data_IF_819707729301
#
_entry.id   IF_819707729301
#
_cell.length_a   1.000
_cell.length_b   1.000
_cell.length_c   1.000
_cell.angle_alpha   90.00
_cell.angle_beta   90.00
_cell.angle_gamma   90.00
#
_symmetry.space_group_name_H-M   'P 1'
#
loop_
_entity.id
_entity.type
_entity.pdbx_description
1 polymer ?
#
# COMPACT_ATOMS: atom_id res chain seq x y z
N UNK A 1 -2.30 -13.33 8.11
CA UNK A 1 -3.10 -12.68 9.38
C UNK A 1 -3.98 -11.47 7.97
N UNK A 2 -5.77 -11.13 8.83
CA UNK A 2 -6.55 -10.52 8.49
C UNK A 2 -7.71 -9.71 9.06
N UNK A 3 -7.49 -8.03 8.59
CA UNK A 3 -8.41 -7.28 9.45
C UNK A 3 -9.16 -6.56 9.21
N UNK A 4 -9.95 -5.62 9.54
CA UNK A 4 -10.91 -4.71 8.94
C UNK A 4 -10.71 -3.74 8.16
N UNK A 5 -10.63 -3.39 7.23
CA UNK A 5 -10.24 -1.84 6.73
C UNK A 5 -11.03 -0.77 7.24
N UNK A 6 -12.63 -1.04 7.82
CA UNK A 6 -13.24 -0.33 8.13
C UNK A 6 -13.48 0.49 9.89
N UNK A 7 -12.53 0.11 10.16
CA UNK A 7 -12.24 0.25 11.68
C UNK A 7 -10.90 0.19 12.31
N UNK A 8 -10.28 0.70 13.18
CA UNK A 8 -8.64 0.72 13.54
C UNK A 8 -8.52 -0.77 14.76
N UNK A 9 -9.62 -1.81 14.41
CA UNK A 9 -8.63 -2.81 15.05
C UNK A 9 -7.60 -3.72 14.64
N UNK A 10 -7.60 -3.45 13.35
CA UNK A 10 -6.04 -3.92 12.61
C UNK A 10 -5.29 -3.40 13.66
N UNK A 11 -5.19 -2.60 14.38
CA UNK A 11 -4.07 -2.02 15.28
C UNK A 11 -3.69 -2.85 16.30
N UNK A 12 -4.69 -3.56 17.75
CA UNK A 12 -3.99 -4.51 18.24
C UNK A 12 -4.25 -5.72 17.83
N UNK A 13 -4.97 -6.36 17.01
CA UNK A 13 -4.54 -7.43 15.87
C UNK A 13 -3.32 -7.85 16.02
N UNK A 14 -2.87 -6.74 14.71
CA UNK A 14 -0.97 -6.84 14.30
C UNK A 14 -0.69 -7.01 15.35
N UNK A 15 -0.38 -6.07 16.25
CA UNK A 15 0.31 -5.89 17.44
C UNK A 15 0.83 -7.08 18.34
N UNK A 16 -0.63 -8.12 18.22
CA UNK A 16 -0.72 -9.51 18.98
C UNK A 16 0.07 -10.75 17.92
N UNK A 17 -0.14 -10.54 16.65
CA UNK A 17 0.63 -11.52 15.52
C UNK A 17 2.13 -10.91 15.24
N UNK A 18 2.60 -9.65 16.05
CA UNK A 18 3.74 -9.54 15.85
C UNK A 18 4.43 -9.67 16.63
N UNK A 19 4.19 -10.03 18.00
CA UNK A 19 4.70 -9.70 19.41
C UNK A 19 5.11 -8.48 20.04
N UNK A 20 4.12 -7.69 19.50
CA UNK A 20 4.79 -6.28 19.95
C UNK A 20 5.45 -5.67 18.99
N UNK A 21 6.50 -6.56 18.32
CA UNK A 21 7.78 -5.61 16.96
C UNK A 21 7.14 -4.99 15.67
N UNK A 22 5.80 -4.60 15.45
CA UNK A 22 5.44 -4.11 14.63
C UNK A 22 5.75 -4.77 13.24
N UNK A 23 5.30 -4.26 12.08
CA UNK A 23 5.38 -4.65 10.72
C UNK A 23 6.65 -3.61 10.31
N UNK A 24 7.43 -4.42 9.42
CA UNK A 24 8.73 -3.70 9.02
C UNK A 24 8.42 -2.73 7.62
N UNK A 25 7.45 -2.66 7.17
CA UNK A 25 6.71 -2.08 5.87
C UNK A 25 5.38 -2.36 5.67
N UNK A 26 4.72 -1.16 5.79
CA UNK A 26 3.41 -0.61 5.71
C UNK A 26 3.25 0.10 4.28
N UNK A 27 2.46 -0.34 3.51
CA UNK A 27 1.69 0.05 1.83
C UNK A 27 0.32 0.24 2.59
N UNK A 28 0.09 1.88 2.51
CA UNK A 28 -0.82 2.13 2.84
C UNK A 28 -1.69 3.10 2.04
N UNK A 29 -3.14 3.00 1.09
CA UNK A 29 -3.77 3.46 0.66
C UNK A 29 -5.36 3.76 1.75
N UNK A 30 -5.29 3.97 3.43
CA UNK A 30 -6.50 4.84 4.03
C UNK A 30 -5.97 5.91 4.20
N UNK A 31 -7.11 7.14 5.15
CA UNK A 31 -6.62 8.33 5.17
C UNK A 31 -7.72 8.69 6.59
N UNK A 32 -6.63 9.63 7.09
CA UNK A 32 -6.91 10.33 8.37
C UNK A 32 -6.94 9.39 9.00
N UNK A 33 -7.51 9.07 10.35
CA UNK A 33 -6.87 8.11 11.28
C UNK A 33 -6.50 6.82 11.22
N UNK A 34 -6.82 6.44 10.20
CA UNK A 34 -6.46 5.47 9.41
C UNK A 34 -5.01 5.39 9.04
N UNK A 35 -4.32 6.54 8.65
CA UNK A 35 -2.95 6.63 8.83
C UNK A 35 -2.48 6.41 9.89
N UNK A 36 -2.74 7.34 10.84
CA UNK A 36 -2.09 7.17 12.35
C UNK A 36 -2.35 6.22 13.01
N UNK A 37 -3.22 4.99 12.81
CA UNK A 37 -3.15 3.69 13.32
C UNK A 37 -2.14 2.59 12.34
N UNK A 38 -1.80 3.05 10.98
CA UNK A 38 -1.06 2.56 10.28
C UNK A 38 0.63 3.01 10.44
N UNK A 39 0.37 4.21 10.96
CA UNK A 39 1.98 4.66 11.48
C UNK A 39 2.42 3.70 13.04
N UNK A 40 1.34 3.60 13.80
CA UNK A 40 1.55 3.17 15.14
C UNK A 40 1.95 1.65 14.77
N UNK A 41 1.29 0.82 13.85
CA UNK A 41 1.57 -0.24 13.71
C UNK A 41 3.04 -0.94 12.93
N UNK A 42 3.56 0.26 12.75
CA UNK A 42 4.39 -0.11 12.01
C UNK A 42 5.91 -0.05 12.97
N UNK A 43 6.62 -0.92 12.84
CA UNK A 43 8.24 -0.95 13.69
C UNK A 43 8.94 0.45 13.69
N UNK A 44 9.92 0.28 14.99
CA UNK A 44 10.37 1.85 14.95
C UNK A 44 11.94 1.29 13.34
N UNK A 45 12.04 2.44 13.33
CA UNK A 45 13.48 2.08 11.70
C UNK A 45 12.02 1.27 10.60
N UNK A 46 11.37 1.18 10.79
CA UNK A 46 10.49 0.53 9.81
C UNK A 46 10.28 1.37 7.94
N UNK A 47 9.24 1.29 6.90
CA UNK A 47 8.95 2.09 6.20
C UNK A 47 7.43 2.05 5.64
N UNK A 48 7.13 2.92 5.74
CA UNK A 48 5.74 3.31 5.68
C UNK A 48 5.41 3.77 4.06
N UNK A 49 5.02 3.58 3.33
CA UNK A 49 4.66 3.93 1.72
C UNK A 49 3.33 4.28 1.80
N UNK A 50 3.16 5.64 1.98
CA UNK A 50 1.92 5.95 1.06
C UNK A 50 1.18 6.07 -0.27
N UNK A 51 0.45 5.85 -0.69
CA UNK A 51 -0.42 6.00 -1.98
C UNK A 51 -1.29 6.94 -1.65
N UNK A 52 -1.68 7.18 -1.16
CA UNK A 52 -2.83 8.39 -0.44
C UNK A 52 -2.22 9.68 -0.96
N UNK A 53 -2.97 10.92 -1.75
CA UNK A 53 -2.53 11.87 -1.79
C UNK A 53 -3.08 13.09 -1.47
N UNK A 54 -3.97 13.09 -0.92
CA UNK A 54 -4.71 14.09 0.25
C UNK A 54 -4.82 14.00 1.32
N UNK A 55 -3.72 13.12 2.16
CA UNK A 55 -3.68 13.11 3.98
C UNK A 55 -1.95 12.98 3.95
N UNK A 56 -1.18 13.62 2.83
CA UNK A 56 0.04 12.98 3.43
C UNK A 56 1.03 14.10 4.74
N UNK A 57 1.17 13.02 5.18
CA UNK A 57 2.32 13.80 6.74
C UNK A 57 3.13 14.47 6.66
N UNK A 58 3.90 15.26 7.16
CA UNK A 58 5.42 15.26 6.93
C UNK A 58 6.40 14.69 7.76
N UNK A 59 7.25 13.85 7.05
CA UNK A 59 8.50 13.10 7.54
C UNK A 59 9.04 13.41 8.32
N UNK A 60 8.89 14.49 8.76
CA UNK A 60 10.10 15.19 9.88
C UNK A 60 8.71 14.69 11.21
N UNK A 61 7.84 14.77 11.16
CA UNK A 61 6.92 14.42 12.07
C UNK A 61 6.58 13.04 12.89
N UNK A 62 7.38 12.25 12.16
CA UNK A 62 6.82 10.64 12.09
C UNK A 62 7.94 9.93 13.24
N UNK A 63 8.99 10.08 13.90
CA UNK A 63 10.24 9.66 14.50
C UNK A 63 11.24 8.71 13.40
N UNK A 64 11.18 7.31 13.91
CA UNK A 64 12.04 6.48 13.27
C UNK A 64 11.54 5.98 11.96
N UNK A 65 9.79 6.19 11.33
CA UNK A 65 9.46 5.87 10.49
C UNK A 65 10.40 6.51 9.42
N UNK A 66 10.67 5.67 8.25
CA UNK A 66 11.10 5.82 7.04
C UNK A 66 9.77 5.99 6.37
N UNK A 67 9.31 7.52 5.96
CA UNK A 67 8.36 7.57 5.61
C UNK A 67 8.30 7.99 3.73
N UNK A 68 7.67 7.41 2.87
CA UNK A 68 7.30 7.88 1.67
C UNK A 68 6.12 7.87 0.91
N UNK A 69 5.71 8.93 0.51
CA UNK A 69 4.59 9.54 -0.07
C UNK A 69 5.33 9.12 -1.78
N UNK A 70 5.03 7.73 -2.46
CA UNK A 70 4.96 7.35 -3.83
C UNK A 70 4.45 7.88 -5.02
N UNK A 71 4.49 8.25 -6.08
CA UNK A 71 3.74 7.85 -7.07
C UNK A 71 5.03 7.10 -8.50
N UNK A 72 4.25 6.35 -9.03
CA UNK A 72 5.08 5.43 -9.95
C UNK A 72 5.51 5.79 -11.18
N UNK A 73 4.94 7.19 -11.32
CA UNK A 73 5.09 7.99 -12.39
C UNK A 73 6.96 8.70 -11.94
N UNK A 74 7.19 8.62 -10.94
CA UNK A 74 8.62 9.56 -10.26
C UNK A 74 9.52 7.92 -10.57
N UNK A 75 9.26 7.21 -10.84
CA UNK A 75 9.73 6.26 -10.78
C UNK A 75 10.95 5.82 -12.79
N UNK A 76 9.81 6.67 -13.57
CA UNK A 76 10.34 7.35 -14.79
C UNK A 76 10.54 5.93 -15.67
N UNK A 77 10.54 6.15 -17.32
CA UNK A 77 10.01 5.36 -18.07
C UNK A 77 10.39 3.82 -18.12
N UNK A 78 12.03 4.36 -17.87
CA UNK A 78 12.95 3.06 -18.13
C UNK A 78 13.02 1.70 -16.77
N UNK A 79 12.64 2.34 -15.84
CA UNK A 79 12.67 1.89 -14.38
C UNK A 79 11.06 1.26 -14.65
N UNK A 80 10.37 1.71 -15.32
CA UNK A 80 9.13 1.13 -15.23
C UNK A 80 8.82 0.19 -16.39
N UNK A 81 9.66 0.34 -17.50
CA UNK A 81 9.53 -0.85 -18.49
C UNK A 81 10.16 -2.21 -18.10
N UNK A 82 11.79 -1.91 -16.98
CA UNK A 82 12.00 -2.84 -16.15
C UNK A 82 11.18 -3.95 -15.33
N UNK A 83 10.70 -2.84 -14.52
CA UNK A 83 9.08 -3.36 -13.42
C UNK A 83 8.14 -4.07 -14.51
N UNK A 84 7.99 -3.60 -15.43
CA UNK A 84 6.54 -4.51 -16.65
C UNK A 84 7.36 -6.16 -17.21
N UNK A 85 8.47 -5.94 -17.53
CA UNK A 85 9.49 -6.74 -17.51
C UNK A 85 9.12 -8.13 -16.45
N UNK A 86 10.10 -7.66 -15.31
CA UNK A 86 9.95 -8.60 -14.08
C UNK A 86 8.30 -9.40 -13.68
N UNK A 87 7.48 -8.34 -13.68
CA UNK A 87 5.95 -8.64 -13.99
C UNK A 87 5.28 -10.02 -14.65
N UNK A 88 6.25 -9.87 -16.23
CA UNK A 88 5.63 -10.59 -17.22
C UNK A 88 6.30 -12.23 -16.95
N UNK A 89 7.51 -12.13 -16.69
CA UNK A 89 8.51 -13.22 -16.06
C UNK A 89 7.00 -14.10 -14.42
N UNK A 90 7.43 -13.24 -13.97
CA UNK A 90 6.27 -13.84 -12.67
C UNK A 90 5.15 -13.70 -13.52
N UNK A 91 4.40 -13.50 -14.29
CA UNK A 91 3.10 -14.32 -14.74
C UNK A 91 3.44 -15.66 -15.52
N UNK A 92 4.20 -15.41 -16.38
CA UNK A 92 4.89 -16.79 -17.06
C UNK A 92 5.70 -17.81 -16.34
N UNK A 93 5.52 -17.82 -15.21
CA UNK A 93 6.15 -18.68 -14.04
C UNK A 93 4.72 -19.11 -13.02
N UNK A 94 3.68 -18.11 -13.47
CA UNK A 94 2.69 -18.52 -12.59
C UNK A 94 2.31 -18.18 -11.01
N UNK A 95 3.51 -17.34 -10.87
CA UNK A 95 3.86 -16.98 -9.37
C UNK A 95 2.52 -15.72 -9.06
N UNK A 96 2.15 -14.85 -10.55
CA UNK A 96 0.76 -14.09 -10.83
C UNK A 96 0.31 -14.69 -11.31
N UNK A 97 -0.83 -14.03 -11.27
CA UNK A 97 -2.46 -14.77 -11.73
C UNK A 97 -2.91 -13.19 -12.20
N UNK A 98 -3.82 -13.05 -13.18
CA UNK A 98 -4.52 -11.68 -13.25
C UNK A 98 -5.64 -11.71 -12.23
N UNK A 99 -5.93 -10.49 -11.93
CA UNK A 99 -6.90 -10.13 -11.03
C UNK A 99 -8.35 -10.23 -11.67
N UNK A 100 -9.27 -10.43 -10.98
CA UNK A 100 -11.07 -10.69 -11.88
C UNK A 100 -11.09 -9.44 -12.14
N UNK A 101 -11.81 -9.61 -12.98
CA UNK A 101 -12.58 -8.31 -14.36
C UNK A 101 -13.76 -8.44 -14.10
N UNK A 102 -14.11 -6.98 -14.22
CA UNK A 102 -15.67 -6.80 -14.41
C UNK A 102 -15.57 -6.16 -15.95
N UNK A 103 -16.54 -5.98 -17.09
CA UNK A 103 -16.05 -5.45 -18.24
C UNK A 103 -17.30 -4.42 -18.57
N UNK A 104 -17.09 -2.90 -18.96
CA UNK A 104 -18.31 -2.75 -19.40
C UNK A 104 -17.93 -2.09 -20.44
N UNK A 105 -18.83 -1.90 -21.86
CA UNK A 105 -18.53 -1.42 -23.14
C UNK A 105 -18.13 0.51 -22.96
N UNK A 106 -17.44 1.38 -23.71
CA UNK A 106 -16.73 2.28 -23.22
C UNK A 106 -17.70 3.25 -23.13
N UNK A 107 -19.01 3.46 -23.75
CA UNK A 107 -19.83 3.80 -24.07
C UNK A 107 -21.09 3.75 -22.89
N UNK A 108 -20.59 2.70 -21.75
CA UNK A 108 -21.04 2.59 -20.49
C UNK A 108 -20.75 2.92 -19.65
N UNK A 109 -19.26 3.56 -19.79
CA UNK A 109 -18.17 4.35 -18.81
C UNK A 109 -19.21 4.89 -17.66
N UNK A 110 -20.09 5.46 -17.46
CA UNK A 110 -20.92 5.97 -16.02
C UNK A 110 -21.50 5.13 -14.97
N UNK A 111 -21.73 3.88 -15.90
CA UNK A 111 -22.20 2.62 -14.93
C UNK A 111 -20.98 2.09 -14.12
N UNK A 112 -19.35 2.13 -14.85
CA UNK A 112 -18.20 1.67 -14.16
C UNK A 112 -17.91 2.28 -13.13
N UNK A 113 -18.27 3.70 -12.69
CA UNK A 113 -17.56 4.56 -11.94
C UNK A 113 -18.63 5.00 -10.73
#
# INVERSE_FOLDING_TARGET
>A
HIASSRDLGFEEKFREVTGGAGMDVVLNALAGEFVDASLRVTAAGGRFLEMGKTDIRDPQALGDVRYRAFDLGEAGPERNKALLGELLDLFAQGALRPLPVRTWDVRRAREAF
#
